data_IF_838024061520
#
_entry.id   IF_838024061520
#
_cell.length_a   1.000
_cell.length_b   1.000
_cell.length_c   1.000
_cell.angle_alpha   90.00
_cell.angle_beta   90.00
_cell.angle_gamma   90.00
#
_symmetry.space_group_name_H-M   'P 1'
#
loop_
_entity.id
_entity.type
_entity.pdbx_description
1 polymer ?
#
# COMPACT_ATOMS: atom_id res chain seq x y z
N UNK A 1 -27.20 -90.17 28.44
CA UNK A 1 -27.32 -88.91 29.54
C UNK A 1 -25.69 -88.35 29.58
N UNK A 2 -24.79 -88.82 29.46
CA UNK A 2 -23.56 -87.71 29.54
C UNK A 2 -23.63 -87.23 27.97
N UNK A 3 -23.90 -87.99 26.69
CA UNK A 3 -23.55 -87.35 25.76
C UNK A 3 -24.81 -86.05 25.43
N UNK A 4 -26.04 -85.95 25.80
CA UNK A 4 -26.90 -85.06 25.56
C UNK A 4 -26.83 -84.21 26.30
N UNK A 5 -25.90 -83.57 27.73
CA UNK A 5 -25.38 -83.11 28.46
C UNK A 5 -24.32 -82.12 27.80
N UNK A 6 -23.74 -83.29 27.44
CA UNK A 6 -22.20 -82.14 26.47
C UNK A 6 -22.72 -81.65 25.34
N UNK A 7 -23.90 -81.77 24.26
CA UNK A 7 -24.57 -80.78 23.19
C UNK A 7 -25.09 -80.64 23.58
N UNK A 8 -26.23 -80.07 24.87
CA UNK A 8 -26.78 -78.75 25.21
C UNK A 8 -25.72 -77.35 25.62
N UNK A 9 -24.86 -78.30 26.28
CA UNK A 9 -23.62 -77.27 27.09
C UNK A 9 -22.90 -76.50 25.38
N UNK A 10 -22.70 -77.38 24.69
CA UNK A 10 -21.82 -76.50 23.29
C UNK A 10 -22.91 -76.00 22.72
N UNK A 11 -24.37 -76.08 22.62
CA UNK A 11 -25.30 -75.54 21.62
C UNK A 11 -25.56 -74.07 22.59
N UNK A 12 -25.32 -74.28 23.89
CA UNK A 12 -25.54 -73.30 24.62
C UNK A 12 -24.67 -71.70 24.76
N UNK A 13 -23.47 -72.61 24.55
CA UNK A 13 -22.72 -71.58 24.45
C UNK A 13 -22.14 -71.17 22.95
N UNK A 14 -22.39 -71.90 22.13
CA UNK A 14 -22.57 -71.27 20.75
C UNK A 14 -24.10 -70.13 20.57
N UNK A 15 -24.93 -70.17 21.05
CA UNK A 15 -25.46 -69.23 21.16
C UNK A 15 -25.26 -67.99 21.91
N UNK A 16 -24.77 -67.98 23.05
CA UNK A 16 -23.97 -67.32 23.95
C UNK A 16 -23.27 -66.35 22.86
N UNK A 17 -22.07 -67.37 22.23
CA UNK A 17 -21.06 -66.46 21.43
C UNK A 17 -21.94 -65.81 20.47
N UNK A 18 -22.96 -66.66 19.65
CA UNK A 18 -23.41 -65.59 18.68
C UNK A 18 -24.19 -64.43 19.08
N UNK A 19 -24.81 -64.34 20.24
CA UNK A 19 -25.67 -63.16 20.98
C UNK A 19 -24.16 -61.78 21.10
N UNK A 20 -22.85 -62.57 21.63
CA UNK A 20 -21.58 -61.40 22.01
C UNK A 20 -21.26 -61.22 20.33
N UNK A 21 -21.22 -61.74 19.37
CA UNK A 21 -20.97 -61.08 18.41
C UNK A 21 -21.66 -60.73 17.90
N UNK A 22 -23.11 -60.97 17.42
CA UNK A 22 -24.17 -59.93 17.35
C UNK A 22 -24.09 -58.43 17.89
N UNK A 23 -23.76 -58.23 19.06
CA UNK A 23 -23.85 -57.21 19.99
C UNK A 23 -22.67 -56.39 19.49
N UNK A 24 -21.65 -56.99 19.58
CA UNK A 24 -19.81 -56.69 18.96
C UNK A 24 -19.94 -56.17 17.49
N UNK A 25 -20.69 -56.79 16.89
CA UNK A 25 -20.96 -56.10 15.80
C UNK A 25 -22.22 -54.86 15.41
N UNK A 26 -22.82 -54.81 16.71
CA UNK A 26 -23.82 -53.82 16.46
C UNK A 26 -23.18 -52.56 16.96
N UNK A 27 -22.67 -52.93 17.89
CA UNK A 27 -21.45 -51.75 18.57
C UNK A 27 -20.33 -51.20 17.83
N UNK A 28 -20.17 -51.88 17.02
CA UNK A 28 -18.63 -52.26 16.13
C UNK A 28 -19.56 -50.70 15.28
N UNK A 29 -20.58 -51.34 14.19
CA UNK A 29 -21.08 -50.33 13.50
C UNK A 29 -21.42 -49.41 13.84
N UNK A 30 -22.28 -49.27 14.96
CA UNK A 30 -22.58 -47.61 15.63
C UNK A 30 -21.16 -47.18 15.66
N UNK A 31 -20.16 -47.14 16.46
CA UNK A 31 -19.13 -46.78 16.46
C UNK A 31 -18.25 -46.07 15.17
N UNK A 32 -18.34 -47.15 14.42
CA UNK A 32 -17.97 -46.75 12.93
C UNK A 32 -18.80 -45.60 12.26
N UNK A 33 -19.94 -45.63 12.77
CA UNK A 33 -21.02 -44.68 11.75
C UNK A 33 -21.00 -43.71 12.35
N UNK A 34 -20.97 -43.02 13.90
CA UNK A 34 -20.70 -42.18 14.50
C UNK A 34 -19.11 -41.56 14.37
N UNK A 35 -18.62 -42.31 14.34
CA UNK A 35 -16.89 -41.61 13.90
C UNK A 35 -16.89 -41.06 12.25
N UNK A 36 -17.50 -42.05 11.30
CA UNK A 36 -17.66 -41.25 10.30
C UNK A 36 -18.60 -39.87 10.18
N UNK A 37 -19.69 -40.05 10.66
CA UNK A 37 -20.33 -38.67 11.14
C UNK A 37 -19.93 -37.63 11.88
N UNK A 38 -19.21 -37.31 12.63
CA UNK A 38 -18.26 -36.54 13.24
C UNK A 38 -17.54 -36.38 12.26
N UNK A 39 -16.62 -37.02 11.74
CA UNK A 39 -15.81 -36.93 10.69
C UNK A 39 -16.12 -36.07 9.33
N UNK A 40 -17.05 -36.67 8.82
CA UNK A 40 -18.02 -35.59 7.78
C UNK A 40 -18.98 -34.85 8.25
N UNK A 41 -18.82 -34.16 9.47
CA UNK A 41 -19.41 -33.08 9.89
C UNK A 41 -17.94 -31.82 9.92
N UNK A 42 -17.16 -32.27 10.55
CA UNK A 42 -15.81 -31.55 10.42
C UNK A 42 -15.13 -31.27 9.56
N UNK A 43 -15.08 -32.14 8.27
CA UNK A 43 -14.76 -31.78 6.85
C UNK A 43 -15.77 -30.81 6.51
N UNK A 44 -17.21 -30.77 6.81
CA UNK A 44 -18.15 -30.14 6.34
C UNK A 44 -18.19 -28.71 6.82
N UNK A 45 -17.44 -28.74 8.17
CA UNK A 45 -17.41 -26.93 8.89
C UNK A 45 -16.30 -26.75 8.29
N UNK A 46 -15.73 -27.32 7.61
CA UNK A 46 -13.80 -26.58 7.50
C UNK A 46 -14.14 -26.17 6.01
N UNK A 47 -14.73 -27.08 5.15
CA UNK A 47 -15.19 -26.55 3.59
C UNK A 47 -15.91 -25.08 4.02
N UNK A 48 -17.28 -24.90 4.66
CA UNK A 48 -18.14 -24.17 4.92
C UNK A 48 -17.43 -22.63 5.26
N UNK A 49 -16.44 -23.06 6.14
CA UNK A 49 -15.38 -21.82 6.53
C UNK A 49 -15.01 -21.02 5.86
N UNK A 50 -14.10 -21.75 5.21
CA UNK A 50 -13.50 -21.83 3.84
C UNK A 50 -14.10 -21.06 2.52
N UNK A 51 -15.49 -21.62 2.24
CA UNK A 51 -16.16 -21.16 1.36
C UNK A 51 -16.75 -20.20 1.91
N UNK A 52 -17.30 -19.57 2.62
CA UNK A 52 -17.92 -18.24 3.22
C UNK A 52 -16.79 -16.76 3.54
N UNK A 53 -14.93 -17.40 3.71
CA UNK A 53 -14.14 -16.64 2.98
C UNK A 53 -13.85 -16.11 2.17
N UNK A 54 -13.95 -17.15 1.12
CA UNK A 54 -13.58 -16.56 -0.59
C UNK A 54 -15.04 -15.73 -1.25
N UNK A 55 -16.14 -16.55 -0.48
CA UNK A 55 -16.84 -15.25 -1.25
C UNK A 55 -17.51 -13.70 -0.40
N UNK A 56 -16.92 -13.98 0.51
CA UNK A 56 -16.71 -12.37 1.53
C UNK A 56 -15.38 -11.76 0.79
N UNK A 57 -14.52 -12.24 -0.23
CA UNK A 57 -13.12 -11.46 -0.55
C UNK A 57 -13.79 -11.65 -2.11
N UNK A 58 -14.63 -12.32 -2.66
CA UNK A 58 -15.25 -11.41 -3.94
C UNK A 58 -15.90 -10.20 -4.00
N UNK A 59 -17.05 -10.63 -2.96
CA UNK A 59 -17.68 -8.95 -2.83
C UNK A 59 -16.63 -8.02 -2.45
N UNK A 60 -15.82 -7.91 -1.42
CA UNK A 60 -15.01 -6.84 -1.27
C UNK A 60 -14.10 -5.90 -2.83
N UNK A 61 -13.59 -7.36 -3.13
CA UNK A 61 -13.22 -6.93 -4.70
C UNK A 61 -14.12 -6.35 -5.76
N UNK A 62 -15.12 -7.27 -5.89
CA UNK A 62 -16.56 -6.19 -6.49
C UNK A 62 -16.87 -4.80 -6.53
N UNK A 63 -16.67 -4.72 -5.08
CA UNK A 63 -16.85 -3.31 -4.46
C UNK A 63 -15.93 -2.44 -4.23
N UNK A 64 -14.57 -2.97 -4.08
CA UNK A 64 -13.61 -1.87 -4.77
C UNK A 64 -13.49 -1.38 -6.25
N UNK A 65 -13.82 -2.84 -6.95
CA UNK A 65 -13.61 -2.27 -8.66
C UNK A 65 -15.00 -1.73 -9.30
N UNK A 66 -16.33 -1.90 -8.12
CA UNK A 66 -17.09 -0.41 -8.46
C UNK A 66 -16.80 0.45 -8.31
N UNK A 67 -15.84 0.91 -7.31
CA UNK A 67 -15.94 2.40 -6.59
C UNK A 67 -14.32 2.91 -7.20
N UNK A 68 -13.26 1.80 -7.70
CA UNK A 68 -12.51 2.73 -8.79
C UNK A 68 -13.32 2.96 -10.35
N UNK A 69 -14.36 2.39 -10.88
CA UNK A 69 -14.90 2.61 -11.84
C UNK A 69 -15.86 4.00 -12.01
N UNK A 70 -16.45 4.15 -10.77
CA UNK A 70 -16.98 5.62 -10.34
C UNK A 70 -16.36 6.79 -10.18
N UNK A 71 -15.08 6.45 -9.72
CA UNK A 71 -13.95 7.32 -9.36
C UNK A 71 -13.42 7.85 -10.84
N UNK A 72 -13.01 6.97 -11.74
CA UNK A 72 -12.43 7.19 -12.92
C UNK A 72 -12.96 7.98 -13.41
N UNK A 73 -13.89 8.72 -13.98
CA UNK A 73 -14.42 10.00 -14.29
C UNK A 73 -14.22 10.79 -13.81
N UNK A 74 -14.28 11.10 -12.63
CA UNK A 74 -14.20 12.50 -11.47
C UNK A 74 -11.98 12.91 -11.51
N UNK A 75 -11.38 11.86 -12.11
CA UNK A 75 -9.97 11.82 -11.94
C UNK A 75 -9.68 13.07 -13.39
N UNK A 76 -9.04 14.18 -12.48
CA UNK A 76 -8.29 14.82 -13.78
C UNK A 76 -7.04 13.85 -14.34
N UNK A 77 -6.37 14.22 -15.55
CA UNK A 77 -5.37 13.60 -15.98
C UNK A 77 -4.72 14.54 -16.70
N UNK A 78 -3.08 14.32 -16.84
CA UNK A 78 -2.01 14.95 -16.75
C UNK A 78 -1.14 14.36 -17.73
N UNK A 79 -0.11 15.20 -18.46
CA UNK A 79 1.01 14.31 -18.87
C UNK A 79 2.42 15.25 -18.65
N UNK A 80 3.36 15.07 -18.09
CA UNK A 80 4.48 15.55 -17.74
C UNK A 80 5.46 14.25 -17.95
N UNK A 81 7.08 14.72 -18.33
CA UNK A 81 8.20 13.76 -18.17
C UNK A 81 8.62 14.01 -16.82
N UNK A 82 9.23 12.67 -16.63
CA UNK A 82 9.88 12.57 -15.27
C UNK A 82 11.40 12.89 -15.82
N UNK A 83 12.18 13.14 -14.46
CA UNK A 83 13.26 13.33 -14.35
C UNK A 83 13.90 14.34 -15.07
N UNK A 84 12.96 15.03 -14.98
CA UNK A 84 12.81 16.48 -15.05
C UNK A 84 13.86 17.69 -13.37
N UNK A 85 14.75 17.31 -12.83
CA UNK A 85 14.91 18.02 -11.91
C UNK A 85 15.71 19.46 -11.75
N UNK A 86 15.45 19.57 -10.63
CA UNK A 86 16.04 21.56 -10.56
C UNK A 86 16.01 21.37 -8.79
N UNK A 87 17.09 22.42 -8.53
CA UNK A 87 17.21 22.60 -6.88
C UNK A 87 16.59 24.04 -6.39
N UNK A 88 15.61 24.27 -7.49
CA UNK A 88 15.19 25.96 -7.08
C UNK A 88 13.47 25.68 -7.02
N UNK A 89 12.79 26.82 -7.24
CA UNK A 89 11.36 26.62 -6.41
C UNK A 89 10.88 26.47 -7.52
N UNK A 90 9.80 25.82 -8.29
CA UNK A 90 8.98 25.66 -9.54
C UNK A 90 6.78 25.90 -9.63
N UNK A 91 7.18 26.80 -10.34
CA UNK A 91 5.69 27.37 -10.48
C UNK A 91 4.95 26.57 -10.85
N UNK A 92 4.19 25.47 -10.20
CA UNK A 92 2.98 24.37 -10.93
C UNK A 92 1.94 25.37 -11.57
N UNK A 93 1.34 24.19 -12.54
CA UNK A 93 0.02 25.26 -12.81
C UNK A 93 -1.05 24.28 -12.06
N UNK A 94 -1.53 23.07 -11.57
CA UNK A 94 -1.49 22.73 -10.43
C UNK A 94 -1.68 22.77 -9.33
N UNK A 95 -2.60 22.42 -8.30
CA UNK A 95 -3.15 22.77 -6.86
C UNK A 95 -3.44 21.53 -6.39
N UNK A 96 -3.05 20.50 -5.38
CA UNK A 96 -1.66 20.44 -5.64
C UNK A 96 -1.05 19.90 -6.82
N UNK A 97 0.57 19.80 -7.04
CA UNK A 97 1.09 19.72 -7.95
C UNK A 97 0.81 17.96 -8.82
N UNK A 98 0.75 17.60 -9.95
CA UNK A 98 0.96 16.31 -10.05
C UNK A 98 1.78 15.51 -11.25
N UNK A 99 3.14 16.56 -10.98
CA UNK A 99 4.22 15.89 -11.89
C UNK A 99 5.06 17.74 -12.14
N UNK A 100 5.94 17.24 -13.00
CA UNK A 100 6.56 18.22 -13.86
C UNK A 100 8.34 18.36 -13.22
N UNK A 101 8.66 19.71 -13.60
CA UNK A 101 10.06 19.95 -12.94
C UNK A 101 10.28 19.85 -11.22
N UNK A 102 11.24 18.97 -10.84
CA UNK A 102 10.68 18.73 -9.27
C UNK A 102 12.47 18.59 -8.83
N UNK A 103 12.86 18.60 -7.16
CA UNK A 103 14.05 18.55 -6.72
C UNK A 103 14.98 16.89 -7.23
N UNK A 104 16.08 17.32 -7.28
CA UNK A 104 16.65 16.30 -6.91
C UNK A 104 16.67 14.72 -5.38
N UNK A 105 15.97 15.53 -4.45
CA UNK A 105 15.75 14.86 -3.59
C UNK A 105 14.04 14.78 -2.94
N UNK A 106 13.60 13.43 -2.82
CA UNK A 106 12.48 12.83 -2.36
C UNK A 106 12.15 13.43 -1.57
N UNK A 107 10.86 13.35 -0.94
CA UNK A 107 10.24 13.48 0.37
C UNK A 107 10.26 11.91 0.88
N UNK A 108 10.74 11.68 2.16
CA UNK A 108 10.48 10.51 2.96
C UNK A 108 8.51 10.52 2.17
N UNK A 109 8.30 9.35 2.43
CA UNK A 109 7.05 8.94 2.39
C UNK A 109 6.19 8.94 3.49
N UNK A 110 5.52 9.26 4.24
CA UNK A 110 4.94 9.68 5.86
C UNK A 110 3.88 10.98 5.66
N UNK A 111 3.68 10.69 6.77
CA UNK A 111 2.21 11.80 7.69
C UNK A 111 3.04 12.67 8.32
N UNK A 112 2.95 14.02 7.37
CA UNK A 112 3.18 15.75 8.34
C UNK A 112 2.07 16.37 8.67
N UNK A 113 2.47 16.73 10.03
CA UNK A 113 1.09 17.85 10.24
C UNK A 113 1.42 19.32 9.87
N UNK A 114 2.60 19.85 9.02
CA UNK A 114 3.22 20.78 8.41
C UNK A 114 3.18 20.85 6.84
N UNK A 115 3.44 21.70 6.11
CA UNK A 115 3.29 21.91 5.37
C UNK A 115 4.70 21.24 4.31
N UNK A 116 4.86 20.47 3.53
CA UNK A 116 6.09 19.85 2.69
C UNK A 116 6.34 20.78 1.80
N UNK A 117 7.47 20.55 0.96
CA UNK A 117 7.75 21.04 -0.47
C UNK A 117 7.12 20.45 -1.43
N UNK A 118 6.48 21.57 -2.23
CA UNK A 118 5.97 20.77 -3.54
C UNK A 118 6.86 19.52 -4.66
N UNK A 119 7.93 20.65 -4.61
CA UNK A 119 8.84 20.06 -5.46
C UNK A 119 9.86 18.65 -4.71
N UNK A 120 9.57 18.53 -3.40
CA UNK A 120 10.13 16.78 -3.05
C UNK A 120 9.12 16.16 -3.01
N UNK A 121 7.93 16.61 -2.54
CA UNK A 121 6.66 16.06 -2.55
C UNK A 121 5.99 14.94 -4.13
N UNK A 122 6.74 15.79 -5.17
CA UNK A 122 6.63 15.81 -6.60
C UNK A 122 7.52 14.63 -7.06
N UNK A 123 8.81 14.57 -6.76
CA UNK A 123 9.92 13.44 -7.04
C UNK A 123 9.22 12.25 -6.14
N UNK A 124 8.65 12.11 -5.01
CA UNK A 124 8.11 10.97 -4.29
C UNK A 124 6.59 10.38 -5.10
N UNK A 125 6.27 11.18 -5.79
CA UNK A 125 4.75 10.64 -6.98
C UNK A 125 5.69 10.39 -8.36
N UNK A 126 7.20 10.95 -8.40
CA UNK A 126 7.60 10.29 -9.48
C UNK A 126 8.19 8.55 -9.31
N UNK A 127 8.39 8.21 -7.98
CA UNK A 127 8.60 7.43 -7.50
C UNK A 127 7.56 6.57 -7.55
N UNK A 128 6.14 6.66 -7.34
CA UNK A 128 4.99 6.22 -7.01
C UNK A 128 4.23 6.46 -5.71
N UNK A 129 4.26 7.51 -5.00
CA UNK A 129 3.83 7.98 -4.03
C UNK A 129 2.50 8.68 -4.42
N UNK A 130 1.45 8.38 -3.51
CA UNK A 130 0.34 9.69 -3.22
C UNK A 130 0.17 10.23 -2.42
N UNK A 131 0.37 11.68 -2.80
CA UNK A 131 -0.29 12.43 -2.03
C UNK A 131 -1.38 12.96 -1.20
N UNK A 132 -2.07 12.57 -0.05
CA UNK A 132 -3.06 13.37 -0.07
C UNK A 132 -2.93 15.09 0.56
N UNK A 133 -3.56 15.45 0.26
CA UNK A 133 -3.61 17.12 0.94
C UNK A 133 -4.95 17.75 1.77
N UNK A 134 -4.36 18.12 2.40
CA UNK A 134 -6.00 18.90 2.71
C UNK A 134 -5.67 20.39 3.37
N UNK A 135 -7.06 20.96 3.43
CA UNK A 135 -7.29 22.41 3.98
C UNK A 135 -6.43 22.69 5.25
N UNK A 136 -5.37 23.21 5.61
CA UNK A 136 -5.75 23.47 7.43
C UNK A 136 -6.70 23.46 8.04
N UNK A 137 -7.75 23.78 7.80
CA UNK A 137 -8.80 23.90 8.43
C UNK A 137 -9.56 22.66 8.60
N UNK A 138 -9.59 21.76 8.19
CA UNK A 138 -9.51 20.80 8.03
C UNK A 138 -10.17 20.18 9.53
N UNK A 139 -11.18 19.52 10.17
CA UNK A 139 -12.03 18.90 11.18
C UNK A 139 -10.83 17.70 11.68
N UNK A 140 -10.20 17.83 12.75
CA UNK A 140 -9.23 16.87 13.30
C UNK A 140 -9.81 15.27 12.73
N UNK A 141 -10.92 14.71 13.08
CA UNK A 141 -11.44 13.65 12.88
C UNK A 141 -11.37 13.69 11.61
N UNK A 142 -11.64 14.21 10.88
CA UNK A 142 -11.63 13.67 9.20
C UNK A 142 -9.74 13.78 8.44
N UNK A 143 -8.84 14.54 9.75
CA UNK A 143 -7.69 14.38 9.29
C UNK A 143 -7.53 12.94 9.91
N UNK A 144 -7.60 12.53 11.17
CA UNK A 144 -7.64 11.41 11.29
C UNK A 144 -7.49 10.18 10.78
N UNK A 145 -9.14 10.25 9.71
CA UNK A 145 -9.54 9.32 9.00
C UNK A 145 -8.48 9.59 7.63
N UNK A 146 -7.91 10.26 7.60
CA UNK A 146 -6.53 10.13 6.27
C UNK A 146 -5.46 9.79 6.72
N UNK A 147 -4.89 10.15 8.11
CA UNK A 147 -3.99 9.48 8.28
C UNK A 147 -4.12 7.76 8.43
N UNK A 148 -5.28 7.30 8.32
CA UNK A 148 -5.77 5.65 8.22
C UNK A 148 -5.44 5.21 7.32
N UNK A 149 -6.03 6.18 5.68
CA UNK A 149 -5.46 6.13 4.31
C UNK A 149 -3.99 6.13 3.93
N UNK A 150 -3.60 7.05 4.58
CA UNK A 150 -2.02 7.43 4.47
C UNK A 150 -0.59 6.33 5.15
N UNK A 151 -1.30 5.60 6.04
CA UNK A 151 -0.48 4.90 7.13
C UNK A 151 0.45 3.49 6.26
N UNK A 152 0.15 3.39 5.10
CA UNK A 152 0.90 2.78 4.46
C UNK A 152 2.74 3.09 3.18
N UNK A 153 2.95 2.16 3.31
CA UNK A 153 4.08 2.48 2.24
C UNK A 153 3.63 3.28 0.72
N UNK A 154 4.84 4.89 0.02
CA UNK A 154 4.11 5.02 -0.70
C UNK A 154 3.14 5.87 -0.67
N UNK A 155 3.09 6.66 0.39
CA UNK A 155 2.04 7.68 0.63
C UNK A 155 2.35 9.13 1.62
N UNK A 156 2.02 10.13 1.07
CA UNK A 156 2.27 11.58 1.68
C UNK A 156 0.76 11.72 2.47
N UNK A 157 1.14 12.80 3.48
CA UNK A 157 -0.22 13.36 3.84
C UNK A 157 0.44 14.72 4.81
N UNK A 158 -0.35 15.71 4.10
CA UNK A 158 0.24 17.16 4.57
C UNK A 158 -1.01 17.80 4.70
N UNK A 159 -1.16 19.33 5.39
CA UNK A 159 -1.71 20.17 5.22
C UNK A 159 -1.36 21.03 3.91
N UNK A 160 -2.23 21.40 3.12
CA UNK A 160 -1.80 22.59 2.20
C UNK A 160 -2.32 23.99 1.77
N UNK A 161 -1.80 24.84 2.47
CA UNK A 161 -2.20 26.40 2.44
C UNK A 161 -3.19 26.47 1.06
N UNK A 162 -3.93 26.91 0.83
CA UNK A 162 -4.64 27.28 -0.36
C UNK A 162 -4.98 26.56 -1.34
N UNK A 163 -5.38 25.28 -0.66
CA UNK A 163 -6.14 24.33 -1.25
C UNK A 163 -7.54 24.48 -1.59
N UNK A 164 -7.68 24.72 -3.35
CA UNK A 164 -9.03 25.01 -3.74
C UNK A 164 -10.36 24.23 -3.57
N UNK A 165 -10.26 22.60 -2.86
CA UNK A 165 -11.01 21.42 -2.24
C UNK A 165 -10.30 21.49 -1.07
N UNK A 166 -11.62 20.84 0.13
CA UNK A 166 -11.29 20.52 1.62
C UNK A 166 -10.09 19.67 1.64
N UNK A 167 -10.31 18.36 0.55
CA UNK A 167 -9.16 17.41 0.56
C UNK A 167 -8.82 17.01 -1.45
N UNK A 168 -7.66 17.16 -1.26
CA UNK A 168 -6.80 16.19 -2.70
C UNK A 168 -5.79 15.39 -2.65
N UNK A 169 -6.42 14.23 -3.60
CA UNK A 169 -4.97 13.52 -4.18
C UNK A 169 -4.69 14.02 -5.26
N UNK A 170 -2.87 13.67 -4.94
CA UNK A 170 -2.42 13.81 -6.36
C UNK A 170 -1.35 12.16 -6.38
N UNK A 171 -1.02 11.86 -7.34
CA UNK A 171 -0.31 11.19 -7.64
C UNK A 171 0.44 11.57 -9.51
N UNK A 172 1.99 11.28 -9.48
CA UNK A 172 2.18 11.48 -11.29
C UNK A 172 1.08 11.27 -12.50
N UNK A 173 0.85 12.41 -12.80
CA UNK A 173 -0.08 12.71 -13.86
C UNK A 173 -1.57 12.43 -13.48
N UNK A 174 -1.83 12.78 -12.18
CA UNK A 174 -3.61 12.24 -11.65
C UNK A 174 -3.75 12.90 -10.52
N UNK A 175 -5.02 13.79 -10.45
CA UNK A 175 -5.37 14.36 -9.77
C UNK A 175 -6.82 13.93 -9.22
N UNK A 176 -7.08 14.28 -7.87
CA UNK A 176 -8.66 14.16 -7.61
C UNK A 176 -9.05 15.09 -6.32
N UNK A 177 -10.01 15.90 -6.63
CA UNK A 177 -10.91 16.40 -5.22
C UNK A 177 -12.01 15.77 -4.97
N UNK A 178 -11.69 16.10 -3.88
CA UNK A 178 -13.01 15.32 -2.91
C UNK A 178 -13.15 16.23 -1.75
N UNK A 179 -14.55 16.12 -0.93
CA UNK A 179 -15.04 17.06 -0.01
C UNK A 179 -15.47 16.69 1.15
N UNK A 180 -15.56 15.31 1.56
CA UNK A 180 -15.34 14.06 2.54
C UNK A 180 -13.90 13.22 2.28
N UNK A 181 -13.88 13.29 4.08
CA UNK A 181 -12.83 12.35 4.39
C UNK A 181 -13.39 10.56 4.51
N UNK A 182 -14.56 10.68 3.94
CA UNK A 182 -15.84 9.08 4.27
C UNK A 182 -15.58 8.94 2.38
N UNK A 183 -15.09 9.26 1.64
CA UNK A 183 -15.11 9.41 0.48
C UNK A 183 -14.56 8.18 -0.11
N UNK A 184 -15.52 7.49 -0.68
CA UNK A 184 -14.73 5.62 -0.92
C UNK A 184 -13.75 6.00 -2.33
N UNK A 185 -13.49 7.23 -2.80
CA UNK A 185 -12.87 7.80 -4.33
C UNK A 185 -11.65 7.93 -3.81
N UNK A 186 -11.20 8.12 -2.28
CA UNK A 186 -9.83 8.16 -1.78
C UNK A 186 -9.39 6.70 -1.52
N UNK A 187 -10.25 5.59 -1.09
CA UNK A 187 -9.40 4.69 -1.30
C UNK A 187 -9.21 3.74 -2.96
N UNK A 188 -10.33 4.29 -3.61
CA UNK A 188 -9.92 3.85 -5.07
C UNK A 188 -9.02 4.66 -5.48
N UNK A 189 -8.80 5.51 -5.42
CA UNK A 189 -7.63 6.41 -5.89
C UNK A 189 -6.36 5.76 -5.83
N UNK A 190 -6.17 5.92 -4.07
CA UNK A 190 -5.29 5.31 -3.52
C UNK A 190 -4.30 3.67 -4.45
N UNK A 191 -5.20 3.15 -4.03
CA UNK A 191 -5.38 1.00 -5.24
C UNK A 191 -5.07 1.85 -6.78
N UNK A 192 -5.57 2.74 -7.29
CA UNK A 192 -5.48 2.39 -8.71
C UNK A 192 -4.04 3.30 -8.87
N UNK A 193 -3.76 4.42 -8.37
CA UNK A 193 -2.23 5.18 -8.94
C UNK A 193 -1.27 5.19 -7.49
N UNK A 194 -1.67 4.46 -6.44
CA UNK A 194 -0.34 3.99 -5.41
C UNK A 194 0.87 3.23 -6.67
N UNK A 195 1.94 3.39 -7.05
CA UNK A 195 2.43 2.73 -7.77
C UNK A 195 1.74 2.22 -8.63
N UNK A 196 1.10 3.38 -9.48
CA UNK A 196 0.83 2.96 -10.58
C UNK A 196 1.60 2.57 -11.93
N UNK A 197 1.31 2.38 -13.60
CA UNK A 197 1.96 1.25 -14.27
C UNK A 197 2.63 2.34 -15.13
N UNK A 198 1.86 3.87 -14.71
CA UNK A 198 2.36 5.22 -15.43
C UNK A 198 3.36 6.42 -14.77
N UNK A 199 3.42 5.30 -13.48
CA UNK A 199 4.53 6.24 -12.58
C UNK A 199 6.23 5.90 -13.33
N UNK A 200 7.05 6.90 -13.66
CA UNK A 200 8.31 7.02 -14.12
C UNK A 200 9.07 6.07 -13.61
N UNK A 201 9.53 6.63 -12.49
CA UNK A 201 10.15 5.94 -11.36
C UNK A 201 9.59 5.23 -10.79
N UNK A 202 8.31 3.99 -11.20
CA UNK A 202 7.65 3.11 -9.95
C UNK A 202 8.84 2.44 -9.14
N UNK A 203 8.80 2.26 -7.69
CA UNK A 203 9.16 1.28 -6.74
C UNK A 203 10.55 1.87 -6.71
N UNK A 204 11.25 3.18 -6.80
CA UNK A 204 12.32 3.93 -6.66
C UNK A 204 11.46 4.12 -5.44
N UNK A 205 12.79 4.46 -4.39
CA UNK A 205 12.88 5.01 -2.97
C UNK A 205 12.41 5.90 -2.27
N UNK A 206 11.18 5.82 -1.13
CA UNK A 206 10.36 6.63 -0.76
C UNK A 206 10.87 7.03 0.68
N UNK A 207 12.01 6.62 0.81
CA UNK A 207 12.45 6.95 2.46
C UNK A 207 13.75 7.07 1.90
N UNK A 208 14.75 7.65 2.99
CA UNK A 208 16.01 8.53 2.94
C UNK A 208 16.58 9.30 2.02
N UNK A 209 15.42 10.27 1.97
CA UNK A 209 15.35 11.63 1.10
C UNK A 209 15.29 12.89 2.37
N UNK A 210 14.42 13.84 2.26
CA UNK A 210 14.41 14.85 2.54
C UNK A 210 12.55 14.39 3.55
N UNK A 211 13.58 14.86 5.02
CA UNK A 211 12.48 14.70 5.98
C UNK A 211 11.64 16.17 6.45
N UNK A 212 12.27 17.34 6.16
CA UNK A 212 12.17 18.66 6.49
C UNK A 212 10.62 18.70 5.96
N UNK A 213 10.07 19.81 7.06
CA UNK A 213 8.93 20.77 6.01
C UNK A 213 9.42 21.62 5.32
N UNK A 214 8.22 22.46 4.47
CA UNK A 214 8.49 23.46 3.80
C UNK A 214 9.39 24.64 4.48
N UNK A 215 8.97 24.72 5.81
CA UNK A 215 9.26 25.94 6.49
C UNK A 215 10.46 25.81 7.12
N UNK A 216 11.23 24.40 6.95
CA UNK A 216 12.21 23.98 7.92
C UNK A 216 13.48 24.03 6.73
N UNK A 217 12.85 23.61 5.65
CA UNK A 217 13.85 23.51 4.13
C UNK A 217 13.83 24.61 3.06
N UNK A 218 13.64 25.63 2.93
CA UNK A 218 13.34 26.30 1.92
C UNK A 218 14.36 26.24 0.67
N UNK A 219 13.72 25.34 -0.46
CA UNK A 219 13.65 25.57 -1.75
C UNK A 219 14.27 27.38 -2.30
N UNK A 220 15.54 27.37 -2.79
CA UNK A 220 15.46 28.92 -3.45
C UNK A 220 15.06 29.39 -4.51
N UNK A 221 14.46 30.57 -4.90
CA UNK A 221 13.93 31.05 -5.94
C UNK A 221 14.94 31.05 -7.15
N UNK A 222 15.74 31.43 -7.03
CA UNK A 222 17.05 31.35 -7.82
C UNK A 222 18.17 30.00 -7.65
N UNK A 223 18.28 29.83 -8.96
CA UNK A 223 20.27 28.83 -9.34
C UNK A 223 21.23 29.96 -8.40
N UNK A 224 22.12 28.95 -7.19
CA UNK A 224 23.15 29.92 -6.74
C UNK A 224 23.75 30.73 -8.14
N UNK A 225 24.12 31.98 -8.13
CA UNK A 225 25.21 32.70 -9.04
C UNK A 225 26.23 31.55 -9.16
N UNK A 226 26.75 31.30 -10.45
CA UNK A 226 27.75 31.13 -10.22
C UNK A 226 29.18 31.18 -9.76
N UNK A 227 29.71 31.45 -8.40
CA UNK A 227 30.94 32.15 -7.80
C UNK A 227 32.35 31.92 -9.11
N UNK A 228 32.76 32.82 -9.66
CA UNK A 228 34.08 33.10 -10.28
C UNK A 228 34.87 32.72 -9.63
N UNK A 229 35.16 30.99 -10.50
CA UNK A 229 36.10 30.39 -9.64
C UNK A 229 37.26 30.91 -9.54
N UNK A 230 37.69 31.41 -8.44
CA UNK A 230 38.98 32.10 -8.33
C UNK A 230 40.58 30.88 -8.77
N UNK A 231 40.63 30.89 -10.09
CA UNK A 231 42.09 29.95 -10.18
C UNK A 231 43.08 31.15 -10.05
N UNK A 232 43.76 30.61 -9.38
CA UNK A 232 44.99 31.50 -8.56
C UNK A 232 45.79 31.02 -9.94
N UNK A 233 46.31 31.58 -10.54
CA UNK A 233 46.99 31.92 -11.60
C UNK A 233 48.52 31.75 -10.92
N UNK A 234 49.39 30.92 -10.51
CA UNK A 234 50.47 31.34 -9.59
C UNK A 234 51.40 30.90 -10.71
N UNK A 235 51.85 32.62 -11.13
CA UNK A 235 53.17 32.59 -12.33
C UNK A 235 54.28 33.00 -11.28
N UNK A 236 54.65 31.08 -11.76
CA UNK A 236 56.16 30.72 -11.76
C UNK A 236 57.08 31.87 -12.81
N UNK A 237 58.21 32.53 -12.25
CA UNK A 237 59.29 33.33 -12.93
C UNK A 237 59.81 32.20 -13.85
N UNK A 238 59.86 32.54 -15.76
CA UNK A 238 60.91 31.74 -16.55
C UNK A 238 62.45 31.88 -15.63
N UNK A 239 62.96 30.98 -15.55
CA UNK A 239 64.45 31.13 -15.27
C UNK A 239 65.43 30.89 -17.08
N UNK A 240 66.09 31.85 -17.21
CA UNK A 240 67.03 32.05 -18.12
C UNK A 240 67.83 30.84 -18.61
N UNK A 241 68.40 30.47 -19.77
CA UNK A 241 69.83 29.88 -20.09
C UNK A 241 71.09 30.41 -20.08
N UNK A 242 71.42 30.07 -19.39
CA UNK A 242 72.73 30.36 -19.67
C UNK A 242 74.16 29.74 -20.95
N UNK A 243 74.33 31.09 -21.53
CA UNK A 243 75.37 30.05 -22.65
C UNK A 243 77.02 29.49 -22.22
N UNK A 244 76.78 28.37 -23.04
CA UNK A 244 78.32 27.48 -22.63
C UNK A 244 79.24 27.73 -23.47
N UNK A 245 80.43 28.45 -22.95
CA UNK A 245 82.13 28.45 -23.83
C UNK A 245 82.45 27.00 -24.12
#
# INVERSE_FOLDING_TARGET
MTKEKAQARREHLARMRAEQKRKERRTAFLMWGIGGLVIAILVGAVAFVIIREEMNKSEVEKQAASAEAAMLPKVKNFTYKGSQHTGIKVKYAEVPPVGGEHNPTWQNCGIYDQPINNETAVHSMEHGAVWITYQPDLPEADVAKLRTHASSDYMLLSPYPGLPSKIALASWNHNLAVDSADSPDIAAFIRKFKQGPDTPERGAACTGGADQTAAEAVIPETAPSAQPSATAATDLPMASPSPSS
#
